data_IF_311290473931
#
_entry.id   IF_311290473931
#
_cell.length_a   1.000
_cell.length_b   1.000
_cell.length_c   1.000
_cell.angle_alpha   90.00
_cell.angle_beta   90.00
_cell.angle_gamma   90.00
#
_symmetry.space_group_name_H-M   'P 1'
#
loop_
_entity.id
_entity.type
_entity.pdbx_description
1 polymer ?
#
# COMPACT_ATOMS: atom_id res chain seq x y z
N UNK A 1 38.11 56.98 22.31
CA UNK A 1 39.05 55.75 22.11
C UNK A 1 38.01 54.57 23.34
N UNK A 2 37.27 54.11 22.87
CA UNK A 2 36.30 53.24 24.08
C UNK A 2 36.47 51.75 23.61
N UNK A 3 37.08 50.98 24.87
CA UNK A 3 37.55 49.76 24.75
C UNK A 3 36.35 48.85 24.92
N UNK A 4 35.98 48.13 24.40
CA UNK A 4 34.99 47.19 24.86
C UNK A 4 35.86 46.10 25.24
N UNK A 5 35.46 45.56 26.55
CA UNK A 5 35.80 44.71 26.95
C UNK A 5 34.62 43.64 26.93
N UNK A 6 34.94 42.63 25.94
CA UNK A 6 34.82 41.18 26.05
C UNK A 6 34.57 40.13 27.05
N UNK A 7 33.33 40.64 27.51
CA UNK A 7 32.89 39.85 28.93
C UNK A 7 33.18 37.87 27.97
N UNK A 8 34.42 37.54 28.58
CA UNK A 8 34.22 35.83 28.08
C UNK A 8 33.18 35.09 29.09
N UNK A 9 32.18 34.32 28.71
CA UNK A 9 31.18 33.48 29.50
C UNK A 9 31.97 32.40 29.86
N UNK A 10 31.99 31.98 31.12
CA UNK A 10 32.42 30.42 31.19
C UNK A 10 31.86 29.57 30.95
N UNK A 11 32.57 28.71 30.07
CA UNK A 11 32.37 27.73 29.53
C UNK A 11 32.16 26.76 30.39
N UNK A 12 30.47 26.33 30.84
CA UNK A 12 29.77 25.00 32.11
C UNK A 12 30.38 23.82 31.04
N UNK A 13 31.03 22.90 31.97
CA UNK A 13 31.15 21.35 31.26
C UNK A 13 30.27 20.75 32.04
N UNK A 14 29.85 19.89 30.89
CA UNK A 14 28.66 18.97 31.70
C UNK A 14 29.30 17.94 32.42
N UNK A 15 28.54 17.74 33.45
CA UNK A 15 29.13 16.98 34.86
C UNK A 15 28.45 15.33 34.12
N UNK A 16 29.51 14.25 34.09
CA UNK A 16 29.07 13.02 34.26
C UNK A 16 28.01 12.30 34.72
N UNK A 17 27.35 12.64 35.79
CA UNK A 17 25.97 12.58 36.26
C UNK A 17 24.76 13.23 35.73
N UNK A 18 25.06 14.56 34.53
CA UNK A 18 24.34 14.90 34.38
C UNK A 18 23.75 14.16 32.82
N UNK A 19 25.16 13.84 31.90
CA UNK A 19 25.27 12.78 30.87
C UNK A 19 24.68 11.38 31.10
N UNK A 20 24.96 10.96 32.08
CA UNK A 20 24.38 9.70 32.53
C UNK A 20 22.54 9.90 32.64
N UNK A 21 22.05 10.69 33.22
CA UNK A 21 20.95 10.80 33.39
C UNK A 21 20.36 11.28 32.56
N UNK A 22 20.17 12.11 31.35
CA UNK A 22 20.71 12.43 30.64
C UNK A 22 19.91 10.70 29.71
N UNK A 23 21.06 10.00 29.33
CA UNK A 23 21.09 9.15 28.84
C UNK A 23 20.31 7.87 29.47
N UNK A 24 20.05 8.05 30.70
CA UNK A 24 19.00 6.92 31.22
C UNK A 24 17.67 7.71 30.84
N UNK A 25 16.86 8.99 30.59
CA UNK A 25 16.15 9.40 30.54
C UNK A 25 15.46 9.16 29.18
N UNK A 26 16.26 9.25 27.96
CA UNK A 26 16.43 9.15 26.82
C UNK A 26 15.71 7.37 26.24
N UNK A 27 16.73 6.63 27.02
CA UNK A 27 16.84 5.30 26.63
C UNK A 27 15.21 4.53 27.16
N UNK A 28 14.34 5.26 28.09
CA UNK A 28 12.78 4.62 28.65
C UNK A 28 12.20 5.70 27.91
N UNK A 29 12.25 6.78 27.12
CA UNK A 29 11.58 7.42 25.89
C UNK A 29 11.57 6.73 25.10
N UNK A 30 13.20 5.95 24.03
CA UNK A 30 12.58 5.61 23.33
C UNK A 30 12.42 3.76 22.97
N UNK A 31 12.32 3.26 24.78
CA UNK A 31 11.69 1.56 24.88
C UNK A 31 10.08 1.80 24.91
N UNK A 32 9.51 3.07 25.28
CA UNK A 32 8.10 3.00 25.42
C UNK A 32 7.20 3.76 23.96
N UNK A 33 8.09 3.92 23.06
CA UNK A 33 7.79 4.51 22.08
C UNK A 33 7.82 3.92 20.79
N UNK A 34 8.86 2.77 20.69
CA UNK A 34 9.16 1.72 19.77
C UNK A 34 8.20 1.33 18.96
N UNK A 35 7.57 0.53 20.33
CA UNK A 35 6.27 -0.97 19.96
C UNK A 35 4.96 -0.03 19.47
N UNK A 36 4.44 1.33 19.89
CA UNK A 36 3.39 2.26 19.01
C UNK A 36 3.55 2.35 17.58
N UNK A 37 5.10 2.83 17.47
CA UNK A 37 5.32 3.36 16.06
C UNK A 37 5.62 2.13 15.17
N UNK A 38 5.49 0.75 15.77
CA UNK A 38 5.52 0.25 14.57
C UNK A 38 3.84 -0.86 13.85
N UNK A 39 2.97 -0.72 14.72
CA UNK A 39 1.96 -0.86 14.68
C UNK A 39 1.07 0.63 13.97
N UNK A 40 1.38 1.67 14.26
CA UNK A 40 0.87 2.92 13.21
C UNK A 40 1.84 2.99 11.70
N UNK A 41 2.69 1.90 11.38
CA UNK A 41 3.50 2.05 10.42
C UNK A 41 2.73 1.24 9.43
N UNK A 42 2.45 -0.07 10.55
CA UNK A 42 1.46 -1.28 9.60
C UNK A 42 0.29 -1.00 8.78
N UNK A 43 -0.22 -0.25 10.08
CA UNK A 43 -1.72 0.36 9.80
C UNK A 43 -1.96 1.61 8.54
N UNK A 44 -0.71 2.70 8.49
CA UNK A 44 -0.28 3.08 7.44
C UNK A 44 0.04 2.58 5.87
N UNK A 45 0.86 1.56 6.32
CA UNK A 45 1.59 0.61 5.06
C UNK A 45 -0.07 -0.24 3.90
N UNK A 46 -1.03 -0.56 5.20
CA UNK A 46 -2.34 -1.50 4.87
C UNK A 46 -2.73 -0.52 4.64
N UNK A 47 -3.37 0.84 4.81
CA UNK A 47 -3.73 2.01 4.19
C UNK A 47 -3.59 2.47 3.26
N UNK A 48 -2.27 2.43 2.79
CA UNK A 48 -1.19 3.15 1.58
C UNK A 48 -1.95 1.97 0.52
N UNK A 49 -1.45 0.99 0.54
CA UNK A 49 -1.94 -0.27 -0.34
C UNK A 49 -3.17 -0.54 -0.70
N UNK A 50 -4.28 -0.26 0.04
CA UNK A 50 -5.59 -0.11 -0.15
C UNK A 50 -6.14 0.90 -0.67
N UNK A 51 -5.57 2.23 -0.84
CA UNK A 51 -6.07 3.60 -1.62
C UNK A 51 -5.12 3.40 -2.77
N UNK A 52 -4.13 2.80 -3.00
CA UNK A 52 -2.59 2.50 -4.55
C UNK A 52 -4.16 1.79 -5.06
N UNK A 53 -4.72 0.44 -4.71
CA UNK A 53 -5.83 -0.45 -5.11
C UNK A 53 -6.54 0.33 -5.84
N UNK A 54 -7.44 1.21 -5.01
CA UNK A 54 -8.39 1.61 -5.30
C UNK A 54 -8.61 2.88 -5.93
N UNK A 55 -7.27 3.86 -6.84
CA UNK A 55 -6.42 4.46 -7.81
C UNK A 55 -6.53 3.69 -8.65
N UNK A 56 -6.01 2.29 -8.37
CA UNK A 56 -5.59 1.50 -10.20
C UNK A 56 -6.60 0.70 -10.57
N UNK A 57 -7.51 0.80 -9.72
CA UNK A 57 -9.11 0.04 -10.36
C UNK A 57 -10.06 1.64 -11.01
N UNK A 58 -9.69 3.00 -10.48
CA UNK A 58 -10.22 3.76 -11.20
C UNK A 58 -9.44 3.89 -12.72
N UNK A 59 -8.22 4.00 -12.42
CA UNK A 59 -7.23 4.11 -13.53
C UNK A 59 -7.77 2.96 -14.33
N UNK A 60 -8.22 1.76 -14.25
CA UNK A 60 -8.14 0.58 -15.28
C UNK A 60 -9.16 0.85 -15.92
N UNK A 61 -10.07 1.73 -15.27
CA UNK A 61 -11.81 1.82 -15.73
C UNK A 61 -11.50 3.36 -16.60
N UNK A 62 -10.46 4.08 -16.21
CA UNK A 62 -10.69 5.13 -17.27
C UNK A 62 -9.96 4.57 -18.57
N UNK A 63 -8.81 4.01 -17.99
CA UNK A 63 -7.86 3.64 -19.37
C UNK A 63 -8.75 2.81 -20.62
N UNK A 64 -9.66 1.73 -20.29
CA UNK A 64 -10.98 1.03 -20.83
C UNK A 64 -11.42 2.28 -21.78
N UNK A 65 -12.22 3.13 -20.92
CA UNK A 65 -12.83 4.57 -21.70
C UNK A 65 -12.16 5.00 -22.72
N UNK A 66 -10.91 5.43 -22.77
CA UNK A 66 -9.64 6.18 -23.39
C UNK A 66 -9.26 5.38 -24.38
N UNK A 67 -9.43 3.90 -24.46
CA UNK A 67 -8.83 3.25 -25.29
C UNK A 67 -9.68 2.35 -26.26
N UNK A 68 -11.32 2.82 -25.63
CA UNK A 68 -12.00 1.72 -26.80
C UNK A 68 -12.12 0.61 -26.57
N UNK A 69 -11.01 -0.18 -25.74
CA UNK A 69 -11.42 -1.65 -25.56
C UNK A 69 -11.07 -1.99 -24.10
N UNK A 70 -11.12 -3.61 -24.00
CA UNK A 70 -11.33 -3.71 -22.35
C UNK A 70 -10.25 -3.50 -21.69
N UNK A 71 -10.09 -3.30 -20.70
CA UNK A 71 -8.84 -3.55 -19.70
C UNK A 71 -9.12 -3.81 -18.52
N UNK A 72 -7.83 -5.14 -17.88
CA UNK A 72 -7.94 -5.95 -17.32
C UNK A 72 -7.09 -5.56 -16.16
N UNK A 73 -7.42 -5.80 -14.55
CA UNK A 73 -6.61 -5.76 -13.47
C UNK A 73 -6.25 -7.51 -13.21
N UNK A 74 -5.62 -8.09 -13.48
CA UNK A 74 -5.26 -9.53 -13.08
C UNK A 74 -4.23 -9.40 -12.11
N UNK A 75 -4.13 -10.58 -10.91
CA UNK A 75 -4.12 -10.95 -9.60
C UNK A 75 -3.06 -11.72 -9.69
N UNK A 76 -2.18 -12.17 -9.45
CA UNK A 76 -1.28 -13.08 -9.46
C UNK A 76 -0.25 -13.73 -8.04
N UNK A 77 -0.48 -14.61 -7.30
CA UNK A 77 0.01 -14.91 -6.10
C UNK A 77 0.83 -16.34 -6.12
N UNK A 78 2.09 -15.95 -5.67
CA UNK A 78 3.48 -16.83 -5.73
C UNK A 78 3.81 -16.59 -4.70
N UNK A 79 4.20 -17.91 -4.12
CA UNK A 79 5.51 -18.08 -2.39
C UNK A 79 4.87 -17.00 -1.47
N UNK A 80 3.68 -16.61 -1.30
CA UNK A 80 3.45 -16.02 -0.41
C UNK A 80 3.61 -14.16 -1.03
N UNK A 81 4.25 -13.53 -2.43
CA UNK A 81 4.12 -12.75 -3.07
C UNK A 81 2.79 -12.47 -3.55
N UNK A 82 2.56 -11.25 -3.58
CA UNK A 82 1.16 -10.77 -4.76
C UNK A 82 1.68 -9.77 -5.69
N UNK A 83 1.11 -9.91 -6.86
CA UNK A 83 1.58 -8.85 -7.69
C UNK A 83 0.45 -8.62 -8.31
N UNK A 84 -0.18 -7.79 -8.83
CA UNK A 84 -0.80 -7.39 -9.92
C UNK A 84 -0.64 -6.19 -11.04
N UNK A 85 -1.46 -6.56 -12.50
CA UNK A 85 -1.23 -6.01 -13.18
C UNK A 85 -2.28 -5.11 -13.83
N UNK A 86 -2.71 -4.24 -14.84
CA UNK A 86 -3.17 -4.00 -15.80
C UNK A 86 -2.66 -3.62 -16.86
N UNK A 87 -3.33 -4.13 -17.49
CA UNK A 87 -3.18 -4.79 -19.09
C UNK A 87 -4.35 -4.65 -19.96
N UNK A 88 -4.24 -4.60 -21.12
CA UNK A 88 -5.11 -4.46 -22.42
C UNK A 88 -4.77 -6.54 -22.63
N UNK A 89 -6.12 -6.97 -23.79
CA UNK A 89 -6.02 -8.19 -24.46
C UNK A 89 -6.15 -9.14 -23.15
N UNK A 90 -5.98 -10.86 -23.13
CA UNK A 90 -6.59 -11.89 -22.32
C UNK A 90 -5.05 -12.34 -21.02
N UNK A 91 -5.75 -12.16 -20.18
CA UNK A 91 -5.39 -12.36 -18.64
C UNK A 91 -4.17 -13.33 -18.35
N UNK A 92 -4.04 -14.13 -19.70
CA UNK A 92 -3.11 -15.66 -19.75
C UNK A 92 -1.93 -15.06 -19.95
N UNK A 93 -1.93 -14.12 -21.28
CA UNK A 93 -0.95 -13.29 -21.76
C UNK A 93 0.14 -12.34 -21.07
N UNK A 94 -0.33 -11.81 -19.92
CA UNK A 94 0.71 -11.15 -18.81
C UNK A 94 0.97 -12.06 -17.91
N UNK A 95 2.21 -11.79 -17.11
CA UNK A 95 2.54 -12.20 -15.96
C UNK A 95 3.64 -11.76 -15.00
N UNK A 96 3.28 -11.62 -13.84
CA UNK A 96 3.90 -10.62 -12.60
C UNK A 96 4.49 -12.20 -11.87
N UNK A 97 5.64 -12.04 -11.29
CA UNK A 97 6.65 -12.68 -10.32
C UNK A 97 7.53 -11.99 -9.01
N UNK A 98 8.00 -12.78 -8.07
CA UNK A 98 8.42 -11.96 -6.91
C UNK A 98 9.65 -11.23 -7.15
N UNK A 99 10.92 -11.64 -8.23
CA UNK A 99 11.72 -11.04 -8.84
C UNK A 99 11.77 -10.85 -10.27
N UNK A 100 10.68 -10.55 -11.34
CA UNK A 100 10.72 -10.46 -12.50
C UNK A 100 9.89 -9.38 -12.96
N UNK A 101 10.20 -8.11 -13.54
CA UNK A 101 9.42 -7.38 -14.14
C UNK A 101 8.25 -7.79 -14.80
N UNK A 102 6.93 -7.36 -14.77
CA UNK A 102 6.07 -7.41 -15.04
C UNK A 102 5.89 -7.51 -16.08
N UNK A 103 5.63 -8.84 -17.57
CA UNK A 103 5.72 -8.59 -18.68
C UNK A 103 4.35 -9.07 -19.29
N UNK A 104 3.68 -8.87 -20.50
CA UNK A 104 2.71 -8.78 -22.06
C UNK A 104 3.53 -9.74 -22.93
N UNK A 105 2.34 -10.83 -23.35
CA UNK A 105 3.10 -11.31 -24.70
C UNK A 105 1.97 -11.10 -25.96
N UNK A 106 2.15 -11.25 -27.11
CA UNK A 106 1.01 -11.06 -28.20
C UNK A 106 0.99 -9.52 -28.32
N UNK A 107 0.13 -9.47 -28.49
CA UNK A 107 -1.09 -8.02 -28.33
C UNK A 107 -1.46 -7.62 -27.27
N UNK A 108 -1.08 -8.29 -25.96
CA UNK A 108 -1.43 -7.60 -24.94
C UNK A 108 -0.43 -6.47 -24.10
N UNK A 109 -0.49 -5.47 -23.91
CA UNK A 109 0.11 -4.41 -23.31
C UNK A 109 -0.10 -4.55 -21.69
N UNK A 110 1.27 -4.05 -21.22
CA UNK A 110 0.79 -3.74 -20.25
C UNK A 110 1.06 -2.24 -19.55
N UNK A 111 0.04 -1.66 -19.01
CA UNK A 111 -0.50 -0.17 -18.42
C UNK A 111 0.15 -0.12 -17.26
N UNK A 112 0.45 -1.18 -16.13
CA UNK A 112 0.80 -0.62 -14.77
C UNK A 112 0.93 -2.30 -14.38
N UNK A 113 2.05 -2.27 -13.37
CA UNK A 113 2.31 -3.14 -12.42
C UNK A 113 2.54 -2.96 -11.21
N UNK A 114 1.94 -3.69 -10.00
CA UNK A 114 2.61 -3.69 -8.40
C UNK A 114 2.90 -5.19 -8.21
N UNK A 115 3.98 -4.83 -7.36
CA UNK A 115 4.39 -6.22 -6.60
C UNK A 115 4.43 -5.69 -5.46
N UNK A 116 4.11 -6.72 -4.31
CA UNK A 116 3.82 -6.77 -3.22
C UNK A 116 5.25 -8.32 -2.58
N UNK A 117 6.15 -7.67 -2.01
CA UNK A 117 6.71 -8.29 -1.98
C UNK A 117 6.87 -9.61 -0.78
N UNK A 118 6.91 -11.19 -1.21
CA UNK A 118 6.78 -11.67 0.27
C UNK A 118 7.29 -11.70 1.68
N UNK A 119 7.80 -10.96 1.81
CA UNK A 119 8.32 -10.67 2.75
C UNK A 119 7.43 -8.97 3.38
N UNK A 120 7.17 -8.04 2.41
CA UNK A 120 6.13 -7.19 2.98
C UNK A 120 5.46 -7.75 4.03
N UNK A 121 4.54 -6.10 4.83
CA UNK A 121 4.05 -6.37 5.61
C UNK A 121 2.24 -6.52 5.08
N UNK A 122 2.46 -6.36 4.04
CA UNK A 122 0.69 -6.46 3.27
C UNK A 122 0.70 -6.95 2.36
N UNK A 123 -0.32 -7.58 1.81
CA UNK A 123 -0.83 -9.00 0.72
C UNK A 123 -2.10 -8.56 -0.08
N UNK A 124 -2.33 -8.75 -1.38
CA UNK A 124 -3.45 -8.49 -1.79
C UNK A 124 -3.97 -9.81 -2.15
N UNK A 125 -5.37 -10.11 -1.90
CA UNK A 125 -5.47 -11.58 -2.48
C UNK A 125 -7.45 -10.88 -2.82
N UNK A 126 -7.72 -11.90 -4.20
CA UNK A 126 -9.13 -12.50 -4.43
C UNK A 126 -9.51 -13.86 -4.91
N UNK A 127 -10.60 -14.04 -4.77
CA UNK A 127 -10.98 -15.04 -5.25
C UNK A 127 -11.05 -15.31 -6.86
N UNK A 128 -11.76 -14.03 -7.28
CA UNK A 128 -11.55 -13.18 -8.95
C UNK A 128 -10.34 -12.69 -8.77
N UNK A 129 -9.23 -13.64 -9.75
CA UNK A 129 -8.08 -13.53 -10.55
C UNK A 129 -7.80 -12.57 -11.24
N UNK A 130 -8.86 -12.31 -12.18
CA UNK A 130 -9.08 -11.44 -13.18
C UNK A 130 -10.55 -10.65 -13.39
N UNK A 131 -10.48 -9.45 -13.37
CA UNK A 131 -11.56 -8.35 -13.82
C UNK A 131 -11.26 -7.42 -14.70
N UNK A 132 -12.21 -7.37 -15.64
CA UNK A 132 -12.00 -6.77 -16.97
C UNK A 132 -13.38 -5.69 -17.24
N UNK A 133 -12.95 -4.38 -17.65
CA UNK A 133 -13.68 -3.48 -17.56
C UNK A 133 -14.12 -2.84 -19.13
N UNK A 134 -15.30 -3.18 -19.51
CA UNK A 134 -16.04 -2.58 -20.33
C UNK A 134 -15.77 -0.94 -20.66
N UNK A 135 -15.33 -1.04 -22.10
CA UNK A 135 -14.70 0.39 -22.68
C UNK A 135 -16.49 1.32 -22.65
N UNK A 136 -17.21 0.48 -23.41
CA UNK A 136 -18.89 1.31 -23.55
C UNK A 136 -19.94 1.10 -22.74
N UNK A 137 -19.95 0.44 -21.65
CA UNK A 137 -20.56 -0.09 -20.64
C UNK A 137 -20.35 0.26 -19.15
N UNK A 138 -19.15 0.62 -19.32
CA UNK A 138 -18.32 0.92 -17.94
C UNK A 138 -18.42 -0.13 -17.40
N UNK A 139 -19.00 -1.26 -17.05
CA UNK A 139 -19.11 -2.04 -15.98
C UNK A 139 -18.05 -2.99 -16.30
N UNK A 140 -17.83 -3.92 -15.15
CA UNK A 140 -16.92 -4.71 -14.45
C UNK A 140 -17.18 -6.03 -14.46
N UNK A 141 -16.47 -7.35 -14.99
CA UNK A 141 -16.91 -8.46 -15.09
C UNK A 141 -15.69 -9.47 -15.04
N UNK A 142 -15.67 -10.21 -14.21
CA UNK A 142 -16.58 -10.39 -12.61
C UNK A 142 -16.63 -9.35 -11.66
N UNK A 143 -17.55 -9.05 -11.14
CA UNK A 143 -17.28 -8.68 -9.78
C UNK A 143 -16.31 -8.84 -8.80
N UNK A 144 -15.83 -8.41 -7.93
CA UNK A 144 -14.75 -8.93 -7.18
C UNK A 144 -14.28 -7.88 -5.99
N UNK A 145 -14.47 -8.76 -4.77
CA UNK A 145 -13.53 -8.23 -3.62
C UNK A 145 -12.10 -8.54 -3.45
N UNK A 146 -11.33 -7.63 -3.60
CA UNK A 146 -10.36 -7.77 -3.15
C UNK A 146 -9.78 -6.95 -1.62
N UNK A 147 -8.72 -8.30 -1.58
CA UNK A 147 -8.38 -8.28 0.09
C UNK A 147 -7.57 -7.80 0.36
N UNK A 148 -7.12 -6.33 0.77
CA UNK A 148 -5.81 -6.21 1.36
C UNK A 148 -5.40 -6.43 2.78
N UNK A 149 -4.38 -6.91 3.14
CA UNK A 149 -4.12 -8.21 4.30
C UNK A 149 -3.13 -7.53 4.83
N UNK A 150 -3.04 -7.70 6.43
CA UNK A 150 -1.50 -7.20 6.73
C UNK A 150 -1.55 -8.41 8.06
N UNK A 151 -0.27 -8.55 7.67
CA UNK A 151 0.60 -10.14 8.80
C UNK A 151 0.01 -10.15 10.26
N UNK A 152 -0.83 -8.59 10.34
CA UNK A 152 -1.32 -8.72 11.67
C UNK A 152 -2.86 -9.38 12.12
N UNK A 153 -3.44 -9.73 10.67
CA UNK A 153 -4.81 -10.06 10.71
C UNK A 153 -5.89 -8.63 10.26
N UNK A 154 -5.01 -7.91 10.49
CA UNK A 154 -5.96 -6.82 10.11
C UNK A 154 -6.11 -6.82 8.61
N UNK A 155 -7.30 -6.11 8.05
CA UNK A 155 -7.78 -6.09 6.36
C UNK A 155 -8.65 -4.88 5.95
N UNK A 156 -8.24 -4.37 4.63
CA UNK A 156 -9.33 -3.78 4.42
C UNK A 156 -9.64 -4.38 2.64
N UNK A 157 -10.92 -4.41 2.84
CA UNK A 157 -11.64 -5.08 1.64
C UNK A 157 -12.05 -4.01 0.31
N UNK A 158 -12.10 -4.14 -0.60
CA UNK A 158 -11.80 -3.60 -2.00
C UNK A 158 -13.23 -3.87 -2.25
N UNK A 159 -14.43 -3.76 -2.28
CA UNK A 159 -15.39 -4.07 -3.18
C UNK A 159 -15.82 -3.78 -4.18
N UNK A 160 -15.34 -4.13 -5.49
CA UNK A 160 -15.83 -3.60 -6.77
C UNK A 160 -17.37 -4.14 -7.09
N UNK A 161 -18.35 -3.55 -7.78
CA UNK A 161 -19.24 -3.38 -8.09
C UNK A 161 -19.55 -3.22 -9.82
N UNK A 162 -20.43 -4.22 -10.18
CA UNK A 162 -20.65 -4.34 -11.79
C UNK A 162 -20.19 -2.68 -12.28
N UNK A 163 -20.72 -1.85 -11.94
CA UNK A 163 -20.40 -0.41 -12.22
C UNK A 163 -19.17 0.32 -12.23
N UNK A 164 -17.69 -0.93 -11.57
CA UNK A 164 -16.62 -0.29 -11.31
C UNK A 164 -16.75 0.12 -10.35
N UNK A 165 -17.91 0.70 -9.02
CA UNK A 165 -17.58 1.63 -7.84
C UNK A 165 -16.71 0.53 -6.87
N UNK A 166 -15.88 1.24 -6.17
CA UNK A 166 -14.71 0.33 -5.36
C UNK A 166 -15.48 0.95 -3.89
N UNK A 167 -15.42 0.28 -2.94
CA UNK A 167 -16.16 0.47 -1.81
C UNK A 167 -15.03 -0.45 -1.00
N UNK A 168 -14.72 0.75 0.15
CA UNK A 168 -13.95 0.27 0.96
C UNK A 168 -14.54 -0.16 2.26
N UNK A 169 -14.55 -1.67 2.85
CA UNK A 169 -14.59 -1.75 4.71
C UNK A 169 -13.92 -2.22 5.00
N UNK A 170 -13.51 -3.00 6.53
CA UNK A 170 -12.95 -3.16 7.25
C UNK A 170 -13.87 -4.71 7.92
N UNK A 171 -13.44 -5.77 7.67
CA UNK A 171 -13.71 -7.13 8.11
C UNK A 171 -14.26 -6.81 9.96
N UNK A 172 -15.40 -6.87 10.35
CA UNK A 172 -15.36 -6.82 12.08
C UNK A 172 -15.08 -5.43 12.73
N UNK A 173 -15.39 -4.48 11.55
CA UNK A 173 -14.95 -2.94 12.15
C UNK A 173 -13.40 -2.97 12.71
N UNK A 174 -12.74 -3.54 12.25
CA UNK A 174 -11.34 -3.16 13.32
C UNK A 174 -10.50 -2.14 12.81
N UNK A 175 -10.94 -1.77 11.91
CA UNK A 175 -10.33 -0.46 11.99
C UNK A 175 -10.68 0.95 12.07
N UNK A 176 -10.12 1.78 12.83
CA UNK A 176 -10.76 2.98 13.18
C UNK A 176 -10.56 4.02 11.55
N UNK A 177 -12.14 4.67 11.40
CA UNK A 177 -12.05 5.67 10.08
C UNK A 177 -12.50 4.39 8.68
N UNK A 178 -12.85 2.83 8.82
CA UNK A 178 -13.08 2.43 7.81
C UNK A 178 -14.07 1.74 8.41
N UNK A 179 -15.28 2.08 7.60
CA UNK A 179 -16.47 1.13 7.74
C UNK A 179 -16.53 -0.48 7.86
N UNK A 180 -17.80 -0.95 8.73
CA UNK A 180 -17.58 -2.58 9.10
C UNK A 180 -18.57 -2.82 7.35
N UNK A 181 -18.04 -3.87 6.93
CA UNK A 181 -18.37 -4.83 5.88
C UNK A 181 -19.63 -5.44 6.14
#
# INVERSE_FOLDING_TARGET
MHSQHSRKQPQQGVTLIEAASVVAILSIVIGTTLPGFASLRQRADLAGVAAQLETDVQFARSQAAAFGHPVRLTLRESAGATCYMIHTGPAAQCSCGDAEAASCSGDAELLRSVSLAARGDVQVRSVSKSIAFDPVKGTVTPTATLRVEARDGRAIHQVVNLLGRVRSCSPGGRLAGEFAC
#
